data_IF_254093808000
#
_entry.id   IF_254093808000
#
_cell.length_a   1.000
_cell.length_b   1.000
_cell.length_c   1.000
_cell.angle_alpha   90.00
_cell.angle_beta   90.00
_cell.angle_gamma   90.00
#
_symmetry.space_group_name_H-M   'P 1'
#
loop_
_entity.id
_entity.type
_entity.pdbx_description
1 polymer ?
#
# COMPACT_ATOMS: atom_id res chain seq x y z
N UNK A 1 -18.91 -5.69 -4.13
CA UNK A 1 -18.81 -6.48 -2.47
C UNK A 1 -17.98 -5.41 -1.84
N UNK A 2 -17.91 -5.60 -0.95
CA UNK A 2 -16.78 -4.83 0.02
C UNK A 2 -16.04 -5.82 1.17
N UNK A 3 -14.60 -5.66 1.64
CA UNK A 3 -14.53 -6.31 2.53
C UNK A 3 -15.10 -5.43 4.14
N UNK A 4 -15.86 -6.40 4.78
CA UNK A 4 -16.64 -6.18 5.99
C UNK A 4 -14.98 -6.18 6.82
N UNK A 5 -14.67 -4.93 7.02
CA UNK A 5 -13.08 -5.27 7.95
C UNK A 5 -13.74 -4.63 9.21
N UNK A 6 -14.64 -4.12 9.78
CA UNK A 6 -15.47 -4.63 11.52
C UNK A 6 -15.15 -5.93 11.50
N UNK A 7 -15.78 -6.67 10.88
CA UNK A 7 -15.62 -8.63 11.14
C UNK A 7 -14.12 -8.54 11.43
N UNK A 8 -13.41 -8.38 10.50
CA UNK A 8 -11.93 -8.77 10.44
C UNK A 8 -11.48 -8.42 11.59
N UNK A 9 -11.10 -7.27 12.28
CA UNK A 9 -10.84 -6.34 13.18
C UNK A 9 -11.12 -7.47 14.28
N UNK A 10 -12.19 -7.62 14.76
CA UNK A 10 -13.12 -8.27 16.11
C UNK A 10 -12.60 -9.61 15.58
N UNK A 11 -12.49 -10.54 14.65
CA UNK A 11 -11.71 -11.95 14.41
C UNK A 11 -10.05 -11.97 15.04
N UNK A 12 -9.58 -10.95 14.63
CA UNK A 12 -7.98 -11.12 14.83
C UNK A 12 -7.95 -10.44 16.30
N UNK A 13 -8.47 -9.65 16.64
CA UNK A 13 -8.09 -9.03 18.30
C UNK A 13 -8.20 -9.97 19.25
N UNK A 14 -7.42 -10.11 20.01
CA UNK A 14 -6.57 -11.02 20.97
C UNK A 14 -6.20 -12.70 20.29
N UNK A 15 -5.71 -12.03 19.71
CA UNK A 15 -5.38 -13.27 18.33
C UNK A 15 -3.54 -13.08 18.48
N UNK A 16 -2.87 -14.47 19.00
CA UNK A 16 -1.58 -14.78 19.54
C UNK A 16 -0.78 -15.21 18.34
N UNK A 17 0.86 -14.65 18.66
CA UNK A 17 1.21 -15.68 17.66
C UNK A 17 2.60 -15.48 18.56
N UNK A 18 3.63 -16.99 18.47
CA UNK A 18 4.52 -17.06 19.04
C UNK A 18 6.16 -15.90 18.79
N UNK A 19 6.74 -15.62 19.84
CA UNK A 19 7.78 -14.56 19.59
C UNK A 19 8.56 -15.30 19.28
N UNK A 20 9.34 -14.63 18.12
CA UNK A 20 10.60 -15.10 17.24
C UNK A 20 11.15 -15.05 17.81
N UNK A 21 12.14 -16.27 17.38
CA UNK A 21 13.53 -16.68 18.00
C UNK A 21 14.67 -16.02 17.91
N UNK A 22 14.29 -15.29 16.93
CA UNK A 22 15.68 -14.43 16.44
C UNK A 22 14.90 -13.31 15.71
N UNK A 23 15.88 -11.84 16.14
CA UNK A 23 15.59 -10.69 15.42
C UNK A 23 15.27 -10.02 17.11
N UNK A 24 15.14 -8.10 16.49
CA UNK A 24 14.70 -7.35 17.26
C UNK A 24 13.25 -7.70 17.50
N UNK A 25 12.67 -7.27 18.69
CA UNK A 25 11.05 -6.92 18.37
C UNK A 25 10.77 -6.09 18.23
N UNK A 26 11.35 -4.93 17.66
CA UNK A 26 11.33 -3.61 16.54
C UNK A 26 10.56 -3.54 14.89
N UNK A 27 10.02 -3.41 14.80
CA UNK A 27 9.47 -3.15 13.28
C UNK A 27 8.98 -4.21 12.83
N UNK A 28 8.02 -4.33 11.52
CA UNK A 28 7.55 -4.60 10.84
C UNK A 28 7.63 -6.66 11.13
N UNK A 29 8.76 -6.73 10.98
CA UNK A 29 9.19 -8.25 10.37
C UNK A 29 8.50 -9.43 11.78
N UNK A 30 8.45 -8.65 13.25
CA UNK A 30 8.12 -9.42 14.16
C UNK A 30 6.65 -9.44 14.02
N UNK A 31 5.42 -8.50 13.91
CA UNK A 31 4.28 -8.55 13.73
C UNK A 31 3.74 -9.08 12.01
N UNK A 32 4.77 -9.52 11.15
CA UNK A 32 4.36 -9.64 9.91
C UNK A 32 3.47 -11.21 10.11
N UNK A 33 3.81 -11.76 10.67
CA UNK A 33 2.49 -13.44 11.22
C UNK A 33 1.12 -13.38 11.05
N UNK A 34 1.33 -11.47 11.80
CA UNK A 34 -0.64 -11.47 11.82
C UNK A 34 -1.19 -10.64 10.14
N UNK A 35 -0.30 -10.76 9.48
CA UNK A 35 -0.81 -10.95 8.15
C UNK A 35 -1.58 -12.18 7.63
N UNK A 36 -1.02 -13.13 8.33
CA UNK A 36 -1.62 -14.79 7.91
C UNK A 36 -2.90 -14.79 8.41
N UNK A 37 -3.13 -14.09 9.77
CA UNK A 37 -4.40 -13.67 9.72
C UNK A 37 -5.35 -12.96 8.97
N UNK A 38 -5.14 -12.14 8.71
CA UNK A 38 -5.77 -11.10 8.40
C UNK A 38 -6.34 -11.50 6.78
N UNK A 39 -5.37 -12.15 5.77
CA UNK A 39 -5.55 -12.94 5.25
C UNK A 39 -6.87 -14.01 5.27
N UNK A 40 -6.71 -14.84 5.99
CA UNK A 40 -7.76 -15.88 6.06
C UNK A 40 -8.64 -15.23 6.62
N UNK A 41 -8.90 -14.01 7.39
CA UNK A 41 -10.28 -13.83 8.09
C UNK A 41 -11.04 -13.05 6.38
N UNK A 42 -10.13 -12.03 5.51
CA UNK A 42 -10.41 -11.71 4.49
C UNK A 42 -10.92 -12.55 3.67
N UNK A 43 -10.04 -14.03 3.70
CA UNK A 43 -10.64 -15.07 1.98
C UNK A 43 -11.36 -16.11 3.01
N UNK A 44 -12.24 -16.12 3.82
CA UNK A 44 -13.31 -16.67 4.34
C UNK A 44 -14.60 -15.54 4.43
N UNK A 45 -14.51 -14.25 3.73
CA UNK A 45 -15.59 -13.21 2.60
C UNK A 45 -15.36 -13.81 1.70
N UNK A 46 -14.45 -13.58 0.82
CA UNK A 46 -14.32 -13.81 -0.33
C UNK A 46 -12.97 -15.33 -0.57
N UNK A 47 -13.95 -16.28 -0.32
CA UNK A 47 -12.71 -17.44 -0.86
C UNK A 47 -12.82 -17.78 -2.23
N UNK A 48 -13.00 -17.01 -3.39
CA UNK A 48 -12.77 -17.33 -4.62
C UNK A 48 -11.75 -16.14 -5.17
N UNK A 49 -12.18 -14.82 -4.38
CA UNK A 49 -11.63 -13.97 -4.50
C UNK A 49 -10.45 -12.66 -4.24
N UNK A 50 -10.10 -13.68 -3.14
CA UNK A 50 -8.86 -13.27 -2.54
C UNK A 50 -7.78 -13.85 -2.69
N UNK A 51 -6.81 -13.36 -3.23
CA UNK A 51 -5.66 -13.64 -3.71
C UNK A 51 -4.21 -12.76 -2.98
N UNK A 52 -2.59 -13.38 -2.53
CA UNK A 52 -1.51 -12.86 -2.39
C UNK A 52 -1.23 -12.18 -3.63
N UNK A 53 -0.85 -11.03 -3.97
CA UNK A 53 -0.48 -10.36 -5.09
C UNK A 53 0.17 -10.68 -6.31
N UNK A 54 1.33 -11.63 -5.21
CA UNK A 54 2.70 -12.57 -6.27
C UNK A 54 1.66 -13.62 -6.78
N UNK A 55 0.66 -14.19 -6.02
CA UNK A 55 -0.35 -15.52 -6.71
C UNK A 55 -1.19 -15.14 -7.68
N UNK A 56 -1.72 -14.06 -8.04
CA UNK A 56 -2.43 -13.21 -8.70
C UNK A 56 -1.53 -12.74 -9.86
N UNK A 57 -0.62 -12.04 -9.69
CA UNK A 57 -0.15 -11.83 -11.08
C UNK A 57 0.90 -13.44 -11.55
N UNK A 58 1.33 -14.31 -10.26
CA UNK A 58 2.20 -15.43 -11.56
C UNK A 58 0.85 -15.95 -12.22
N UNK A 59 -0.38 -16.43 -11.78
CA UNK A 59 -1.31 -16.86 -12.48
C UNK A 59 -1.69 -16.04 -13.61
N UNK A 60 -1.73 -14.46 -13.56
CA UNK A 60 -1.88 -13.89 -14.77
C UNK A 60 -0.84 -14.44 -15.89
N UNK A 61 0.13 -14.59 -15.62
CA UNK A 61 1.63 -14.84 -16.66
C UNK A 61 0.97 -16.41 -17.03
N UNK A 62 0.83 -17.49 -16.25
CA UNK A 62 0.64 -18.74 -16.64
C UNK A 62 0.14 -18.98 -17.67
N UNK A 63 0.21 -19.68 -18.68
CA UNK A 63 -0.30 -20.38 -20.05
C UNK A 63 -1.45 -20.83 -19.67
N UNK A 64 -1.54 -21.97 -18.59
CA UNK A 64 -2.68 -22.26 -18.42
C UNK A 64 -3.33 -21.46 -16.72
N UNK A 65 -4.24 -20.30 -16.70
CA UNK A 65 -4.19 -19.58 -15.69
C UNK A 65 -5.31 -20.71 -14.67
N UNK A 66 -4.73 -20.77 -12.90
CA UNK A 66 -5.83 -21.23 -12.61
C UNK A 66 -6.65 -20.87 -11.45
N UNK A 67 -6.55 -19.49 -11.09
CA UNK A 67 -7.12 -18.64 -10.21
C UNK A 67 -7.41 -17.32 -11.68
N UNK A 68 -7.12 -16.65 -12.54
CA UNK A 68 -7.70 -15.87 -12.89
C UNK A 68 -8.29 -16.04 -14.49
N UNK A 69 -9.42 -16.22 -14.65
CA UNK A 69 -10.21 -16.48 -15.67
C UNK A 69 -9.88 -15.36 -17.28
N UNK A 70 -9.68 -15.77 -18.59
CA UNK A 70 -9.71 -14.72 -19.59
C UNK A 70 -9.66 -13.42 -19.09
N UNK A 71 -11.41 -13.45 -19.23
CA UNK A 71 -12.43 -12.09 -18.94
C UNK A 71 -11.07 -11.32 -18.00
N UNK A 72 -11.15 -11.87 -17.01
CA UNK A 72 -10.11 -11.13 -15.47
C UNK A 72 -8.61 -10.53 -16.00
N UNK A 73 -8.50 -11.41 -16.62
CA UNK A 73 -6.65 -11.02 -17.45
C UNK A 73 -6.63 -9.98 -18.38
N UNK A 74 -7.97 -9.96 -19.77
CA UNK A 74 -8.86 -9.14 -20.36
C UNK A 74 -8.62 -7.91 -19.49
N UNK A 75 -9.37 -7.76 -18.63
CA UNK A 75 -9.52 -6.15 -17.81
C UNK A 75 -8.28 -6.03 -17.26
N UNK A 76 -7.37 -6.58 -16.50
CA UNK A 76 -6.23 -6.31 -15.85
C UNK A 76 -5.44 -5.66 -17.39
N UNK A 77 -5.29 -6.24 -18.34
CA UNK A 77 -4.76 -5.64 -19.35
C UNK A 77 -5.33 -4.13 -19.85
N UNK A 78 -6.81 -3.97 -19.64
CA UNK A 78 -7.12 -2.93 -19.97
C UNK A 78 -7.17 -1.75 -19.12
N UNK A 79 -6.62 -2.20 -17.69
CA UNK A 79 -6.74 -1.52 -16.74
C UNK A 79 -5.49 -0.22 -16.16
N UNK A 80 -4.32 0.31 -17.06
CA UNK A 80 -2.97 0.89 -16.66
C UNK A 80 -2.86 1.46 -15.60
N UNK A 81 -3.60 1.59 -14.81
CA UNK A 81 -3.50 2.30 -13.33
C UNK A 81 -2.91 1.12 -12.93
N UNK A 82 -4.03 -0.08 -12.18
CA UNK A 82 -4.07 -1.51 -11.29
C UNK A 82 -2.46 -1.85 -12.09
N UNK A 83 -2.93 -1.57 -13.58
CA UNK A 83 -1.38 -3.15 -13.81
C UNK A 83 0.05 -2.15 -13.50
N UNK A 84 -0.25 -0.95 -13.93
CA UNK A 84 1.24 -0.10 -13.38
C UNK A 84 1.03 -0.37 -11.50
N UNK A 85 0.20 -0.22 -10.58
CA UNK A 85 0.32 -0.59 -9.17
C UNK A 85 0.94 -1.69 -9.18
N UNK A 86 0.13 -2.82 -9.41
CA UNK A 86 0.69 -4.08 -9.21
C UNK A 86 1.76 -4.68 -9.59
N UNK A 87 2.32 -3.90 -11.10
CA UNK A 87 4.01 -4.41 -11.79
C UNK A 87 4.85 -3.67 -11.05
N UNK A 88 4.87 -3.39 -9.93
CA UNK A 88 5.86 -2.59 -9.15
C UNK A 88 6.53 -1.52 -10.00
N UNK A 89 5.99 -0.69 -10.47
CA UNK A 89 6.61 0.55 -11.46
C UNK A 89 7.63 0.29 -12.57
N UNK A 90 7.91 -1.21 -12.53
CA UNK A 90 9.06 -1.40 -13.43
C UNK A 90 8.49 -1.88 -14.90
N UNK A 91 7.35 -2.34 -15.57
CA UNK A 91 6.73 -2.28 -15.87
C UNK A 91 5.85 -1.88 -16.65
N UNK A 92 5.44 -0.42 -16.73
CA UNK A 92 4.23 0.49 -16.79
C UNK A 92 4.13 0.58 -18.26
N UNK A 93 4.57 0.33 -19.34
CA UNK A 93 5.01 1.16 -20.80
C UNK A 93 4.30 -0.23 -21.22
N UNK A 94 3.74 -1.06 -21.05
CA UNK A 94 2.79 -2.33 -21.85
C UNK A 94 3.66 -3.62 -22.56
N UNK A 95 5.55 -3.50 -22.35
CA UNK A 95 5.68 -4.26 -22.57
C UNK A 95 6.42 -4.92 -21.26
N UNK A 96 5.59 -6.34 -21.12
CA UNK A 96 6.10 -7.19 -20.04
C UNK A 96 7.01 -7.82 -20.47
N UNK A 97 8.10 -7.29 -19.85
CA UNK A 97 9.28 -8.33 -20.34
C UNK A 97 9.52 -8.86 -18.99
N UNK A 98 9.51 -10.29 -19.46
CA UNK A 98 9.03 -11.48 -18.97
C UNK A 98 10.28 -12.32 -17.38
N UNK A 99 11.16 -11.20 -17.24
CA UNK A 99 12.26 -10.98 -16.39
C UNK A 99 11.85 -11.17 -15.23
N UNK A 100 11.20 -11.70 -14.64
CA UNK A 100 10.38 -12.45 -13.74
C UNK A 100 10.13 -11.00 -12.26
N UNK A 101 8.92 -10.12 -12.88
CA UNK A 101 8.25 -9.21 -11.94
C UNK A 101 8.28 -9.62 -10.68
N UNK A 102 8.26 -10.94 -10.31
CA UNK A 102 7.91 -11.88 -9.06
C UNK A 102 8.89 -11.38 -7.96
N UNK A 103 10.36 -11.75 -8.44
CA UNK A 103 11.22 -12.06 -7.34
C UNK A 103 11.41 -10.95 -6.22
N UNK A 104 10.79 -10.20 -6.13
CA UNK A 104 11.14 -8.87 -5.39
C UNK A 104 9.49 -8.50 -4.20
N UNK A 105 9.48 -9.45 -3.37
CA UNK A 105 8.29 -9.34 -2.50
C UNK A 105 8.19 -7.67 -1.52
N UNK A 106 9.31 -6.74 -1.43
CA UNK A 106 9.42 -6.11 -0.77
C UNK A 106 8.86 -4.94 -1.66
N UNK A 107 8.59 -4.75 -2.70
CA UNK A 107 7.77 -3.51 -3.46
C UNK A 107 6.44 -4.12 -3.71
N UNK A 108 5.88 -4.87 -3.38
CA UNK A 108 4.46 -5.20 -3.83
C UNK A 108 3.80 -4.08 -3.16
N UNK A 109 2.49 -3.79 -3.75
CA UNK A 109 1.71 -2.71 -3.28
C UNK A 109 0.24 -3.42 -2.63
N UNK A 110 0.14 -4.38 -2.61
CA UNK A 110 -1.25 -5.35 -1.86
C UNK A 110 -0.13 -6.25 -1.24
N UNK A 111 -0.46 -6.60 -0.16
CA UNK A 111 -0.37 -7.35 0.82
C UNK A 111 -1.65 -9.09 0.02
N UNK A 112 -2.45 -8.25 0.29
CA UNK A 112 -3.42 -8.96 -0.37
C UNK A 112 -4.65 -8.06 -1.46
N UNK A 113 -5.38 -8.94 -2.21
CA UNK A 113 -5.96 -8.56 -3.53
C UNK A 113 -7.21 -9.33 -3.33
N UNK A 114 -8.44 -8.17 -3.07
CA UNK A 114 -9.84 -8.81 -3.70
C UNK A 114 -10.42 -8.47 -5.00
N UNK A 115 -10.57 -9.31 -5.63
CA UNK A 115 -10.77 -9.03 -7.16
C UNK A 115 -12.39 -9.28 -7.04
N UNK A 116 -13.44 -8.71 -7.69
CA UNK A 116 -14.65 -8.92 -7.67
C UNK A 116 -15.04 -7.67 -9.39
N UNK A 117 -15.45 -8.59 -10.13
CA UNK A 117 -16.35 -8.05 -11.22
C UNK A 117 -15.33 -6.71 -11.85
N UNK A 118 -14.39 -6.61 -12.10
CA UNK A 118 -13.18 -5.99 -12.24
C UNK A 118 -12.65 -4.52 -11.30
N UNK A 119 -13.32 -5.00 -10.59
CA UNK A 119 -12.62 -4.12 -9.22
C UNK A 119 -12.02 -4.78 -8.09
N UNK A 120 -10.77 -4.09 -8.31
CA UNK A 120 -9.66 -4.32 -7.10
C UNK A 120 -9.52 -3.55 -6.06
N UNK A 121 -9.69 -4.64 -4.81
CA UNK A 121 -9.58 -3.92 -3.34
C UNK A 121 -8.07 -4.25 -3.03
N UNK A 122 -7.05 -3.23 -3.10
CA UNK A 122 -5.80 -3.68 -2.91
C UNK A 122 -5.13 -3.30 -1.06
N UNK A 123 -5.13 -4.13 -0.74
CA UNK A 123 -5.38 -3.71 0.87
C UNK A 123 -3.15 -4.09 1.37
N UNK A 124 -3.01 -3.45 2.09
CA UNK A 124 -1.74 -3.62 2.27
C UNK A 124 -1.91 -3.65 3.95
N UNK A 125 -0.60 -4.63 4.37
CA UNK A 125 -1.11 -4.90 5.90
C UNK A 125 0.05 -4.13 6.43
N UNK A 126 0.00 -3.63 7.52
CA UNK A 126 0.82 -2.95 8.49
C UNK A 126 0.97 -3.77 9.67
N UNK A 127 1.87 -3.71 10.52
CA UNK A 127 1.94 -4.19 12.43
C UNK A 127 2.81 -2.95 12.88
N UNK A 128 1.92 -2.75 14.52
CA UNK A 128 2.83 -1.61 15.04
C UNK A 128 2.73 -2.29 16.63
N UNK A 129 4.12 -2.17 16.75
CA UNK A 129 4.60 -2.55 18.39
C UNK A 129 3.60 -1.28 19.34
N UNK A 130 3.00 -1.62 20.20
CA UNK A 130 2.61 -0.04 20.60
C UNK A 130 3.24 -0.21 22.38
N UNK A 131 4.48 -1.25 22.53
CA UNK A 131 4.98 -0.83 23.70
C UNK A 131 5.77 0.10 23.57
N UNK A 132 6.13 0.19 22.38
CA UNK A 132 7.36 1.38 22.17
C UNK A 132 6.93 2.50 21.14
N UNK A 133 7.39 3.98 21.33
CA UNK A 133 7.24 4.90 20.22
C UNK A 133 7.82 4.51 19.09
N UNK A 134 7.29 4.06 17.94
CA UNK A 134 7.22 3.96 16.87
C UNK A 134 7.48 4.71 15.74
N UNK A 135 8.19 5.06 14.84
CA UNK A 135 8.18 5.77 13.48
C UNK A 135 6.85 5.00 12.87
N UNK A 136 6.12 6.21 12.12
CA UNK A 136 5.11 5.92 11.39
C UNK A 136 5.70 4.75 10.15
N UNK A 137 5.08 3.94 9.94
CA UNK A 137 5.56 2.91 8.73
C UNK A 137 5.69 3.54 7.51
N UNK A 138 6.08 3.45 6.58
CA UNK A 138 6.60 3.66 5.12
C UNK A 138 4.96 2.85 4.60
N UNK A 139 4.51 3.86 3.40
CA UNK A 139 2.97 3.32 3.31
C UNK A 139 3.39 3.21 2.07
N UNK A 140 3.43 4.24 1.01
CA UNK A 140 3.64 3.78 -0.37
C UNK A 140 4.55 4.94 -0.98
N UNK A 141 5.57 5.07 -1.80
CA UNK A 141 6.33 5.99 -2.31
C UNK A 141 5.62 7.13 -2.87
N UNK A 142 5.56 8.03 -2.40
CA UNK A 142 4.96 9.45 -3.24
C UNK A 142 4.69 9.86 -4.43
N UNK A 143 6.11 9.31 -5.17
CA UNK A 143 6.26 9.23 -6.63
C UNK A 143 5.56 8.23 -7.40
N UNK A 144 5.60 7.14 -6.87
CA UNK A 144 4.56 6.07 -7.56
C UNK A 144 3.00 6.49 -7.46
N UNK A 145 2.49 7.51 -6.23
CA UNK A 145 1.22 7.27 -6.24
C UNK A 145 1.11 8.39 -7.14
N UNK A 146 2.03 9.72 -7.14
CA UNK A 146 1.88 10.42 -8.14
C UNK A 146 1.73 10.14 -9.92
N UNK A 147 2.43 9.25 -9.83
CA UNK A 147 2.42 8.14 -10.89
C UNK A 147 0.78 7.64 -11.25
N UNK A 148 0.51 7.08 -10.00
CA UNK A 148 -0.99 6.31 -10.10
C UNK A 148 -1.75 7.55 -10.76
N UNK A 149 -1.54 8.85 -9.59
CA UNK A 149 -3.03 9.81 -9.90
C UNK A 149 -2.91 10.41 -11.29
N UNK A 150 -1.74 10.36 -12.26
CA UNK A 150 -1.58 10.66 -13.09
C UNK A 150 -2.38 9.83 -13.92
N UNK A 151 -2.15 8.57 -14.22
CA UNK A 151 -2.36 7.57 -15.03
C UNK A 151 -3.72 7.28 -14.45
N UNK A 152 -4.61 7.24 -13.38
CA UNK A 152 -5.94 7.40 -13.16
C UNK A 152 -6.75 8.82 -14.05
N UNK A 153 -5.80 9.92 -14.08
CA UNK A 153 -7.04 11.22 -14.79
C UNK A 153 -6.64 10.68 -16.48
N UNK A 154 -5.44 10.19 -16.86
CA UNK A 154 -4.97 10.09 -18.33
C UNK A 154 -6.28 8.87 -18.86
N UNK A 155 -6.72 7.93 -18.05
CA UNK A 155 -7.19 6.81 -18.35
C UNK A 155 -8.82 7.02 -18.29
N UNK A 156 -9.01 7.89 -17.06
CA UNK A 156 -10.61 8.04 -16.26
C UNK A 156 -10.85 6.63 -15.40
N UNK A 157 -9.97 5.93 -14.84
CA UNK A 157 -9.90 5.09 -14.04
C UNK A 157 -9.99 5.13 -12.52
N UNK A 158 -11.48 5.71 -11.90
CA UNK A 158 -11.94 5.65 -11.18
C UNK A 158 -12.42 5.10 -9.72
N UNK A 159 -13.40 4.64 -10.84
CA UNK A 159 -14.04 3.57 -10.12
C UNK A 159 -13.59 2.01 -9.67
N UNK A 160 -13.17 1.20 -10.74
CA UNK A 160 -12.10 0.67 -10.86
C UNK A 160 -11.59 -0.47 -9.92
N UNK A 161 -10.76 0.59 -8.67
CA UNK A 161 -10.24 -0.18 -7.73
C UNK A 161 -10.34 0.74 -6.60
N UNK A 162 -9.62 0.43 -5.01
CA UNK A 162 -9.23 0.98 -4.28
C UNK A 162 -8.03 0.82 -3.67
N UNK A 163 -7.28 1.72 -2.61
CA UNK A 163 -6.21 1.14 -1.81
C UNK A 163 -6.30 1.34 -0.72
N UNK A 164 -6.39 0.34 0.45
CA UNK A 164 -6.86 0.16 1.43
C UNK A 164 -5.47 0.22 2.46
N UNK A 165 -5.57 0.48 3.89
CA UNK A 165 -4.57 0.33 4.70
C UNK A 165 -5.12 -0.47 5.90
N UNK A 166 -4.55 -1.57 6.65
CA UNK A 166 -4.75 -2.69 7.67
C UNK A 166 -3.74 -2.43 8.71
N UNK A 167 -3.83 -2.26 9.83
CA UNK A 167 -2.97 -2.31 11.20
C UNK A 167 -3.09 -2.77 12.07
N UNK A 168 -2.47 -3.88 12.15
CA UNK A 168 -2.36 -4.59 13.78
C UNK A 168 -1.32 -3.74 14.67
N UNK A 169 -1.94 -3.81 15.57
CA UNK A 169 -1.55 -3.19 16.98
C UNK A 169 -1.23 -4.28 18.08
N UNK A 170 0.22 -4.46 18.02
CA UNK A 170 0.62 -5.51 18.90
C UNK A 170 0.95 -5.35 19.88
N UNK A 171 1.39 -5.86 21.17
CA UNK A 171 2.24 -6.06 22.28
C UNK A 171 2.59 -7.36 22.49
N UNK A 172 4.25 -7.60 22.62
CA UNK A 172 4.48 -8.88 23.73
C UNK A 172 4.19 -8.86 25.18
N UNK A 173 3.44 -10.22 25.26
CA UNK A 173 3.70 -10.64 26.47
C UNK A 173 3.36 -12.12 26.84
N UNK A 174 4.64 -11.90 27.64
CA UNK A 174 5.24 -13.17 27.90
C UNK A 174 6.15 -13.53 26.66
N UNK A 175 5.68 -14.77 26.02
CA UNK A 175 6.59 -15.08 24.98
C UNK A 175 5.71 -15.31 23.62
N UNK A 176 4.65 -14.30 23.90
CA UNK A 176 3.93 -14.22 22.60
C UNK A 176 3.61 -13.09 22.54
N UNK A 177 3.23 -12.40 20.93
CA UNK A 177 2.90 -11.61 20.42
C UNK A 177 1.03 -11.48 20.26
N UNK A 178 0.76 -10.38 21.16
CA UNK A 178 -0.66 -10.39 21.09
C UNK A 178 -1.24 -9.21 20.21
N UNK A 179 -2.56 -9.85 19.61
CA UNK A 179 -3.28 -8.36 19.12
C UNK A 179 -4.02 -7.87 20.02
N UNK A 180 -3.88 -6.38 20.17
CA UNK A 180 -4.59 -5.97 20.75
C UNK A 180 -5.48 -4.82 20.39
N UNK A 181 -5.39 -4.37 19.02
CA UNK A 181 -6.15 -3.64 18.13
C UNK A 181 -5.91 -3.68 16.97
N UNK A 182 -7.00 -3.53 16.18
CA UNK A 182 -6.15 -3.25 14.80
C UNK A 182 -7.52 -2.24 13.84
N UNK A 183 -7.06 -1.62 13.06
CA UNK A 183 -7.29 -0.25 12.23
C UNK A 183 -7.47 -0.45 10.52
N UNK A 184 -8.37 -0.01 10.59
CA UNK A 184 -8.47 0.23 8.68
C UNK A 184 -8.74 1.74 7.89
N UNK A 185 -7.99 1.94 7.09
CA UNK A 185 -8.19 3.16 6.25
C UNK A 185 -8.11 2.81 4.86
N UNK A 186 -9.31 3.97 4.40
CA UNK A 186 -8.83 3.61 2.42
C UNK A 186 -8.29 5.31 2.42
N UNK A 187 -7.69 4.83 1.84
CA UNK A 187 -6.60 6.07 0.89
C UNK A 187 -6.89 7.44 0.59
N UNK A 188 -8.11 6.73 -0.45
CA UNK A 188 -9.09 7.70 -1.35
C UNK A 188 -10.16 8.61 -0.47
N UNK A 189 -10.13 8.15 1.15
CA UNK A 189 -11.15 8.93 2.26
C UNK A 189 -10.54 9.90 2.90
N UNK A 190 -8.57 9.96 2.60
CA UNK A 190 -8.03 10.75 3.55
C UNK A 190 -8.22 11.74 2.50
N UNK A 191 -7.75 13.24 3.80
CA UNK A 191 -7.29 14.21 2.73
C UNK A 191 -5.82 14.43 2.06
N UNK A 192 -5.45 14.33 1.20
CA UNK A 192 -4.73 14.24 0.36
C UNK A 192 -3.55 15.23 0.43
N UNK A 193 -3.71 16.49 0.60
CA UNK A 193 -3.00 17.53 1.26
C UNK A 193 -2.60 16.88 2.99
N UNK A 194 -3.17 16.36 3.48
CA UNK A 194 -2.38 15.87 4.83
C UNK A 194 -1.71 14.76 4.85
N UNK A 195 -1.22 14.10 3.87
CA UNK A 195 -0.44 13.09 3.40
C UNK A 195 1.17 13.46 4.10
N UNK A 196 1.63 13.17 5.15
CA UNK A 196 3.17 13.36 4.84
C UNK A 196 4.35 12.86 4.28
N UNK A 197 5.27 12.86 3.48
CA UNK A 197 5.82 12.80 2.64
C UNK A 197 7.23 13.26 3.36
N UNK A 198 7.97 11.74 3.47
CA UNK A 198 9.27 11.57 4.10
C UNK A 198 10.45 11.46 3.25
N UNK A 199 10.75 12.32 2.77
CA UNK A 199 11.88 12.59 1.18
C UNK A 199 13.33 11.92 1.97
N UNK A 200 13.62 12.10 3.26
CA UNK A 200 15.12 11.24 3.26
C UNK A 200 14.86 9.76 3.47
N UNK A 201 13.15 9.35 3.35
CA UNK A 201 13.27 7.88 3.33
C UNK A 201 12.82 7.45 1.80
N UNK A 202 13.40 7.91 0.86
CA UNK A 202 12.76 7.92 -0.76
C UNK A 202 11.79 8.10 -0.83
N UNK A 203 11.35 9.27 -0.15
CA UNK A 203 9.98 9.71 -0.43
C UNK A 203 8.83 8.81 -0.30
N UNK A 204 8.86 8.01 0.61
CA UNK A 204 7.91 7.46 1.17
C UNK A 204 6.78 8.43 2.01
N UNK A 205 5.52 8.17 1.82
CA UNK A 205 4.44 8.52 2.43
C UNK A 205 4.76 7.58 3.56
N UNK A 206 4.35 8.28 5.21
CA UNK A 206 4.41 8.00 6.56
C UNK A 206 3.36 8.03 6.99
N UNK A 207 2.44 7.36 7.56
CA UNK A 207 1.52 7.39 8.67
C UNK A 207 1.08 6.16 9.26
N UNK A 208 0.63 6.32 10.52
CA UNK A 208 -0.65 5.36 11.48
C UNK A 208 -1.87 5.17 10.86
N UNK A 209 -1.95 4.19 10.45
CA UNK A 209 -3.37 4.04 9.79
C UNK A 209 -4.79 4.35 11.06
N UNK A 210 -4.23 4.27 12.23
CA UNK A 210 -5.09 4.87 13.29
C UNK A 210 -5.48 6.19 13.39
N UNK A 211 -4.47 7.32 12.53
CA UNK A 211 -4.31 8.32 12.44
C UNK A 211 -4.96 8.95 11.28
N UNK A 212 -5.24 8.22 10.08
CA UNK A 212 -5.90 8.94 9.02
C UNK A 212 -7.09 9.05 9.11
N UNK A 213 -8.15 10.34 8.93
CA UNK A 213 -8.60 10.33 8.85
C UNK A 213 -9.36 10.34 7.98
N UNK A 214 -10.78 9.68 8.45
CA UNK A 214 -11.50 9.55 6.55
C UNK A 214 -12.47 10.66 6.08
N UNK A 215 -11.93 11.62 5.88
CA UNK A 215 -13.55 12.90 6.37
C UNK A 215 -13.32 13.21 4.66
N UNK A 216 -12.67 12.76 3.60
CA UNK A 216 -12.83 13.08 2.31
C UNK A 216 -14.06 12.81 1.50
N UNK A 217 -14.98 13.22 1.20
CA UNK A 217 -16.26 12.54 0.21
C UNK A 217 -16.60 13.20 -0.61
N UNK A 218 -15.65 13.87 -1.70
CA UNK A 218 -15.22 14.14 -3.05
C UNK A 218 -15.02 12.42 -3.47
N UNK A 219 -14.83 12.94 -5.29
CA UNK A 219 -14.30 11.73 -6.00
C UNK A 219 -13.10 11.41 -6.34
N UNK A 220 -12.24 10.21 -6.47
CA UNK A 220 -11.27 9.76 -6.67
C UNK A 220 -11.00 10.91 -7.98
N UNK A 221 -11.37 11.46 -8.98
CA UNK A 221 -10.91 12.35 -9.68
C UNK A 221 -10.29 13.75 -9.06
N UNK A 222 -10.96 14.03 -7.90
CA UNK A 222 -10.84 15.36 -7.11
C UNK A 222 -9.86 15.25 -6.19
N UNK A 223 -9.97 14.18 -5.97
CA UNK A 223 -8.49 13.39 -4.55
C UNK A 223 -7.71 13.22 -5.53
N UNK A 224 -7.19 12.63 -6.27
CA UNK A 224 -6.00 12.67 -7.52
C UNK A 224 -5.38 13.60 -7.51
N UNK A 225 -5.96 14.80 -8.21
CA UNK A 225 -6.08 16.44 -8.41
C UNK A 225 -5.64 16.95 -7.92
N UNK A 226 -6.00 16.58 -6.31
CA UNK A 226 -5.58 17.32 -4.70
C UNK A 226 -4.17 16.82 -4.19
N UNK A 227 -4.22 15.49 -5.08
CA UNK A 227 -2.51 14.55 -4.32
C UNK A 227 -1.55 15.41 -5.43
N UNK A 228 -1.73 15.68 -6.64
CA UNK A 228 -0.91 16.04 -7.53
C UNK A 228 -0.34 17.35 -7.10
N UNK A 229 -1.42 18.29 -7.05
CA UNK A 229 -1.35 19.21 -7.12
C UNK A 229 -0.14 19.62 -5.52
N UNK A 230 -0.66 18.58 -4.19
CA UNK A 230 0.20 18.55 -2.94
C UNK A 230 1.41 18.46 -3.07
N UNK A 231 1.85 16.94 -3.75
CA UNK A 231 3.20 16.39 -4.42
C UNK A 231 4.35 17.40 -4.81
N UNK A 232 3.41 18.24 -5.96
CA UNK A 232 4.22 19.61 -6.43
C UNK A 232 4.69 20.00 -5.73
N UNK A 233 3.71 20.73 -5.22
CA UNK A 233 4.01 22.38 -4.27
C UNK A 233 5.09 21.55 -3.04
N UNK A 234 5.08 20.21 -2.41
CA UNK A 234 6.29 19.87 -1.55
C UNK A 234 7.33 19.57 -1.95
N UNK A 235 7.50 18.67 -3.69
CA UNK A 235 8.65 18.48 -4.00
C UNK A 235 8.95 19.78 -4.64
N UNK A 236 8.86 20.93 -5.10
CA UNK A 236 9.54 22.44 -5.09
C UNK A 236 9.90 23.41 -3.82
N UNK A 237 9.32 22.94 -3.24
CA UNK A 237 9.43 23.72 -1.62
C UNK A 237 11.27 22.36 -1.16
N UNK A 238 11.20 21.53 -1.37
CA UNK A 238 12.46 20.69 -1.32
C UNK A 238 13.23 21.23 -2.16
N UNK A 239 13.19 21.19 -3.20
CA UNK A 239 14.19 21.71 -4.43
C UNK A 239 14.42 23.13 -3.90
N UNK A 240 13.54 24.27 -3.37
CA UNK A 240 13.90 25.39 -3.06
C UNK A 240 15.23 25.16 -1.34
N UNK A 241 14.50 24.29 -0.54
CA UNK A 241 15.30 24.06 0.31
C UNK A 241 16.70 23.45 0.14
N UNK A 242 16.87 22.73 -0.82
CA UNK A 242 18.51 21.98 -1.51
C UNK A 242 19.55 23.20 -1.48
N UNK A 243 18.46 23.84 -2.46
CA UNK A 243 19.49 25.07 -3.08
C UNK A 243 19.35 25.70 -2.55
N UNK A 244 19.09 26.54 -1.46
CA UNK A 244 19.32 27.94 0.05
C UNK A 244 20.27 26.84 0.98
N UNK A 245 19.76 25.43 1.60
CA UNK A 245 20.75 24.95 2.55
C UNK A 245 21.86 24.61 2.14
N UNK A 246 22.26 24.05 0.77
CA UNK A 246 23.39 23.56 0.49
C UNK A 246 23.94 23.55 -0.90
N UNK A 247 23.34 24.21 -1.54
CA UNK A 247 24.22 24.49 -2.48
C UNK A 247 24.53 26.44 -2.26
N UNK A 248 23.84 27.65 -2.29
CA UNK A 248 24.08 28.73 -1.85
C UNK A 248 25.45 29.06 -0.64
N UNK A 249 25.36 28.79 0.50
CA UNK A 249 26.42 28.74 1.37
C UNK A 249 27.73 28.47 0.51
N UNK A 250 27.65 27.52 -0.67
CA UNK A 250 28.84 27.16 -0.91
C UNK A 250 29.86 27.76 -2.24
N UNK A 251 28.81 28.65 -2.76
CA UNK A 251 28.96 29.01 -4.05
C UNK A 251 30.04 29.72 -4.20
N UNK A 252 30.05 30.67 -3.48
CA UNK A 252 31.47 31.36 -3.06
C UNK A 252 32.98 30.86 -3.01
N UNK A 253 32.51 29.48 -2.61
CA UNK A 253 34.04 28.50 -2.32
C UNK A 253 34.54 27.92 -3.86
N UNK A 254 33.80 28.32 -4.40
CA UNK A 254 34.21 27.58 -5.55
C UNK A 254 33.93 28.23 -7.33
N UNK A 255 33.64 29.83 -7.04
CA UNK A 255 34.29 30.67 -7.92
C UNK A 255 35.27 31.62 -7.31
#
# INVERSE_FOLDING_TARGET
MKVNYTEVIRAIKGTTIPKPLSGTLSGHAAGEPFDKYVYKEIKKQFPNNTFRQYEYLNDLYNKNPTCIGAKAREALVNSPTILFLLSRGKNATGNWSIDNPFDEKQNDTADILVVENNFYEIIDIKTRNTSKSAQAPNIISAYKLAQSCAKMIDNGEFDNFTINYFEVDWKLEEDKLVCKDAHFACLFKSNPESLYINWAAAMQIQFHVCDLEQTFVENMDIWAKSYLKHFVTQAKKRADDMITKFVKPFEKYIT
#
